data_IF_772345002174
#
_entry.id   IF_772345002174
#
_cell.length_a   1.000
_cell.length_b   1.000
_cell.length_c   1.000
_cell.angle_alpha   90.00
_cell.angle_beta   90.00
_cell.angle_gamma   90.00
#
_symmetry.space_group_name_H-M   'P 1'
#
loop_
_entity.id
_entity.type
_entity.pdbx_description
1 polymer ?
#
# COMPACT_ATOMS: atom_id res chain seq x y z
N UNK A 1 1.77 20.89 -17.59
CA UNK A 1 1.09 20.08 -17.21
C UNK A 1 -0.17 20.35 -16.08
N UNK A 2 -1.45 19.95 -16.09
CA UNK A 2 -2.52 20.18 -14.96
C UNK A 2 -1.63 18.94 -13.73
N UNK A 3 -2.21 19.60 -13.01
CA UNK A 3 -1.69 18.58 -11.56
C UNK A 3 -2.33 17.22 -11.45
N UNK A 4 -3.78 17.52 -11.91
CA UNK A 4 -4.17 15.96 -11.40
C UNK A 4 -3.35 14.81 -12.64
N UNK A 5 -3.21 15.51 -13.94
CA UNK A 5 -2.59 14.48 -15.00
C UNK A 5 -1.43 14.04 -14.36
N UNK A 6 -0.50 14.51 -13.82
CA UNK A 6 0.38 13.84 -13.15
C UNK A 6 0.33 12.98 -12.62
N UNK A 7 -0.37 13.18 -11.23
CA UNK A 7 -0.82 12.09 -10.65
C UNK A 7 -1.71 10.65 -11.21
N UNK A 8 -2.17 11.07 -12.51
CA UNK A 8 -3.09 10.03 -12.96
C UNK A 8 -1.81 8.90 -14.00
N UNK A 9 -0.91 10.10 -14.53
CA UNK A 9 0.18 9.68 -15.35
C UNK A 9 1.59 8.43 -13.82
N UNK A 10 1.49 9.48 -13.12
CA UNK A 10 2.39 8.65 -12.49
C UNK A 10 1.81 7.11 -11.33
N UNK A 11 0.52 7.25 -11.15
CA UNK A 11 -0.16 5.91 -11.04
C UNK A 11 0.11 4.66 -12.15
N UNK A 12 -0.43 5.58 -13.53
CA UNK A 12 -0.35 4.31 -14.53
C UNK A 12 0.57 3.97 -15.18
N UNK A 13 1.92 4.77 -14.51
CA UNK A 13 3.55 4.32 -14.93
C UNK A 13 3.83 3.38 -13.65
N UNK A 14 3.00 3.46 -12.36
CA UNK A 14 3.54 2.33 -11.31
C UNK A 14 2.85 0.97 -11.63
N UNK A 15 1.56 1.22 -11.99
CA UNK A 15 0.65 0.03 -12.66
C UNK A 15 1.59 -0.88 -13.95
N UNK A 16 1.94 0.02 -14.63
CA UNK A 16 2.49 -0.72 -15.90
C UNK A 16 4.26 -1.25 -15.61
N UNK A 17 4.43 -0.42 -14.83
CA UNK A 17 6.12 -0.52 -14.06
C UNK A 17 6.01 -2.24 -13.23
N UNK A 18 4.88 -2.12 -11.84
CA UNK A 18 4.41 -3.63 -11.48
C UNK A 18 3.66 -4.76 -12.65
N UNK A 19 3.14 -4.37 -13.66
CA UNK A 19 2.81 -5.24 -14.57
C UNK A 19 3.88 -5.98 -15.18
N UNK A 20 5.27 -5.30 -15.76
CA UNK A 20 6.19 -5.65 -16.27
C UNK A 20 6.99 -6.29 -15.40
N UNK A 21 6.97 -6.05 -14.35
CA UNK A 21 7.90 -7.01 -13.28
C UNK A 21 7.40 -8.56 -13.04
N UNK A 22 6.09 -8.60 -12.73
CA UNK A 22 5.08 -9.35 -12.55
C UNK A 22 5.31 -10.41 -13.74
N UNK A 23 4.74 -9.99 -15.20
CA UNK A 23 5.17 -10.51 -16.30
C UNK A 23 6.11 -11.55 -16.33
N UNK A 24 7.63 -11.26 -16.08
CA UNK A 24 8.80 -11.76 -15.90
C UNK A 24 8.37 -12.86 -15.33
N UNK A 25 9.16 -14.10 -15.96
CA UNK A 25 9.01 -15.18 -15.36
C UNK A 25 9.44 -15.62 -14.20
N UNK A 26 10.52 -15.05 -13.47
CA UNK A 26 11.08 -14.63 -12.28
C UNK A 26 9.93 -14.60 -11.22
N UNK A 27 9.17 -13.44 -11.59
CA UNK A 27 7.73 -13.81 -10.38
C UNK A 27 6.73 -14.63 -10.31
N UNK A 28 6.82 -15.65 -11.51
CA UNK A 28 5.87 -16.67 -11.56
C UNK A 28 6.61 -17.91 -10.73
N UNK A 29 5.65 -18.27 -10.04
CA UNK A 29 6.11 -19.44 -9.25
C UNK A 29 6.08 -21.29 -10.24
N UNK A 30 5.26 -21.19 -11.26
CA UNK A 30 5.02 -22.18 -12.25
C UNK A 30 4.01 -22.92 -11.40
N UNK A 31 3.62 -22.80 -11.19
CA UNK A 31 2.38 -23.87 -10.14
C UNK A 31 1.36 -23.36 -11.14
N UNK A 32 0.85 -21.91 -11.77
CA UNK A 32 -0.13 -21.14 -12.41
C UNK A 32 -0.04 -21.05 -13.64
N UNK A 33 -0.14 -21.15 -14.87
CA UNK A 33 -0.42 -20.44 -15.92
C UNK A 33 -0.60 -18.91 -15.78
N UNK A 34 0.17 -18.34 -15.85
CA UNK A 34 -0.17 -16.60 -15.58
C UNK A 34 -0.41 -15.95 -16.67
N UNK A 35 -1.43 -15.31 -17.27
CA UNK A 35 -1.60 -14.35 -18.45
C UNK A 35 -0.86 -13.34 -18.54
N UNK A 36 -0.93 -12.40 -19.41
CA UNK A 36 -0.42 -11.03 -19.29
C UNK A 36 -1.96 -9.55 -18.51
N UNK A 37 -2.99 -10.69 -18.69
CA UNK A 37 -4.07 -9.94 -17.56
C UNK A 37 -3.84 -9.97 -16.41
N UNK A 38 -3.89 -11.39 -16.03
CA UNK A 38 -3.72 -11.44 -14.76
C UNK A 38 -2.44 -10.46 -14.11
N UNK A 39 -1.50 -10.58 -14.46
CA UNK A 39 -0.29 -9.81 -14.61
C UNK A 39 -1.09 -8.18 -14.10
N UNK A 40 -1.44 -7.45 -15.46
CA UNK A 40 -1.95 -6.10 -15.46
C UNK A 40 -2.94 -6.14 -14.28
N UNK A 41 -3.84 -6.77 -13.49
CA UNK A 41 -5.18 -7.48 -13.05
C UNK A 41 -4.47 -7.23 -11.54
N UNK A 42 -3.89 -8.00 -11.22
CA UNK A 42 -3.28 -7.98 -10.17
C UNK A 42 -2.26 -6.73 -9.22
N UNK A 43 -1.50 -6.28 -11.12
CA UNK A 43 -0.74 -5.05 -10.46
C UNK A 43 -1.77 -3.98 -10.03
N UNK A 44 -3.00 -3.41 -10.85
CA UNK A 44 -3.97 -2.59 -10.68
C UNK A 44 -4.45 -2.49 -9.48
N UNK A 45 -5.11 -3.67 -9.16
CA UNK A 45 -5.61 -4.06 -8.07
C UNK A 45 -4.30 -4.26 -6.70
N UNK A 46 -3.34 -4.33 -6.77
CA UNK A 46 -2.23 -4.18 -5.51
C UNK A 46 -2.19 -2.83 -5.54
N UNK A 47 -2.12 -1.96 -6.42
CA UNK A 47 -2.01 -0.04 -6.67
C UNK A 47 -3.49 0.26 -5.92
N UNK A 48 -4.29 0.29 -6.20
CA UNK A 48 -5.34 0.70 -6.19
C UNK A 48 -5.76 0.18 -4.87
N UNK A 49 -5.39 -0.83 -3.70
CA UNK A 49 -5.02 -1.48 -2.60
C UNK A 49 -6.54 -2.52 -2.73
N UNK A 50 -7.00 -3.25 -3.62
CA UNK A 50 -8.60 -3.53 -3.63
C UNK A 50 -8.74 -4.66 -3.27
N UNK A 51 -7.61 -5.57 -3.43
CA UNK A 51 -7.53 -6.78 -2.78
C UNK A 51 -8.55 -7.90 -3.56
N UNK A 52 -8.75 -8.03 -5.51
CA UNK A 52 -9.07 -8.46 -5.90
C UNK A 52 -8.04 -9.60 -6.55
N UNK A 53 -8.26 -10.65 -6.69
CA UNK A 53 -7.45 -11.13 -7.55
C UNK A 53 -8.29 -12.26 -8.12
N UNK A 54 -7.12 -12.54 -9.19
CA UNK A 54 -7.75 -13.29 -10.88
C UNK A 54 -6.89 -14.92 -10.37
N UNK A 55 -5.75 -14.65 -10.10
CA UNK A 55 -5.33 -16.10 -9.43
C UNK A 55 -4.76 -16.21 -7.80
N UNK A 56 -4.26 -16.78 -7.30
CA UNK A 56 -4.31 -17.51 -5.73
C UNK A 56 -3.01 -16.50 -5.63
N UNK A 57 -2.85 -15.42 -4.85
CA UNK A 57 -1.72 -15.07 -4.20
C UNK A 57 -0.41 -16.02 -3.70
N UNK A 58 -1.20 -17.03 -2.86
CA UNK A 58 -0.21 -17.84 -2.06
C UNK A 58 0.72 -18.59 -3.21
N UNK A 59 0.09 -19.08 -4.29
CA UNK A 59 0.69 -19.96 -5.01
C UNK A 59 1.17 -19.57 -6.56
N UNK A 60 0.74 -18.65 -7.14
CA UNK A 60 0.84 -18.10 -8.24
C UNK A 60 2.67 -17.03 -8.55
N UNK A 61 3.15 -16.30 -6.94
CA UNK A 61 4.19 -15.45 -7.65
C UNK A 61 5.01 -16.40 -6.33
N UNK A 62 6.29 -15.98 -7.27
CA UNK A 62 7.29 -15.95 -6.42
C UNK A 62 7.70 -14.90 -5.03
N UNK A 63 8.78 -15.35 -4.63
CA UNK A 63 8.96 -13.68 -3.66
C UNK A 63 9.36 -12.97 -4.53
N UNK A 64 9.75 -12.81 -5.45
CA UNK A 64 10.16 -11.47 -6.46
C UNK A 64 8.52 -10.78 -6.26
N UNK A 65 7.56 -11.51 -7.34
CA UNK A 65 6.07 -11.05 -7.26
C UNK A 65 5.25 -10.41 -6.07
N UNK A 66 5.66 -11.09 -4.67
CA UNK A 66 5.27 -10.66 -3.81
C UNK A 66 5.69 -9.71 -3.15
N UNK A 67 6.74 -9.24 -3.10
CA UNK A 67 7.75 -7.96 -2.96
C UNK A 67 7.19 -7.16 -4.06
N UNK A 68 6.97 -7.24 -5.58
CA UNK A 68 6.03 -6.48 -6.47
C UNK A 68 4.78 -5.76 -5.48
N UNK A 69 3.95 -7.12 -5.23
CA UNK A 69 2.61 -6.48 -4.98
C UNK A 69 2.97 -5.67 -3.80
N UNK A 70 3.61 -6.24 -2.70
CA UNK A 70 3.66 -5.22 -1.61
C UNK A 70 4.09 -4.40 -1.80
N UNK A 71 5.24 -3.85 -2.91
CA UNK A 71 5.72 -2.69 -3.14
C UNK A 71 4.52 -1.64 -3.82
N UNK A 72 3.67 -1.90 -5.02
CA UNK A 72 2.36 -1.84 -5.05
C UNK A 72 1.49 -1.15 -3.93
N UNK A 73 1.30 -1.98 -3.08
CA UNK A 73 0.14 -1.58 -2.12
C UNK A 73 0.35 -0.71 -1.03
N UNK A 74 2.24 -0.15 -0.75
CA UNK A 74 2.81 0.70 0.16
C UNK A 74 3.05 1.68 -1.15
N UNK A 75 2.92 2.03 -2.31
CA UNK A 75 2.87 3.30 -3.15
C UNK A 75 1.37 3.59 -3.52
N UNK A 76 0.18 2.84 -3.38
CA UNK A 76 -1.25 2.75 -3.34
C UNK A 76 -1.89 3.62 -2.43
N UNK A 77 -1.26 2.83 -0.95
CA UNK A 77 -1.62 3.34 0.37
C UNK A 77 -1.48 4.15 0.76
N UNK A 78 0.30 4.62 0.75
CA UNK A 78 0.56 6.28 0.72
C UNK A 78 0.06 7.27 -0.30
N UNK A 79 -0.23 6.90 -1.44
CA UNK A 79 -0.97 8.06 -2.45
C UNK A 79 -2.27 8.63 -2.14
N UNK A 80 -3.33 7.67 -1.23
CA UNK A 80 -4.64 7.58 -1.11
C UNK A 80 -4.35 8.53 0.30
N UNK A 81 -3.63 8.14 1.10
CA UNK A 81 -2.90 8.80 2.71
C UNK A 81 -2.93 10.68 2.05
N UNK A 82 -2.25 10.84 1.06
CA UNK A 82 -1.20 11.73 0.97
C UNK A 82 -2.76 12.39 0.40
N UNK A 83 -3.27 11.95 -0.71
CA UNK A 83 -4.51 12.64 -1.14
C UNK A 83 -5.80 13.01 -0.16
N UNK A 84 -6.27 12.51 0.48
CA UNK A 84 -6.89 12.27 2.12
C UNK A 84 -6.32 13.83 3.06
N UNK A 85 -5.24 13.63 3.10
CA UNK A 85 -4.55 14.64 3.79
C UNK A 85 -4.26 16.21 3.36
N UNK A 86 -4.10 16.06 1.49
CA UNK A 86 -4.46 17.06 0.96
C UNK A 86 -5.85 17.37 1.10
N UNK A 87 -6.75 16.95 0.95
CA UNK A 87 -8.34 17.58 0.96
C UNK A 87 -8.22 17.86 2.36
N UNK A 88 -8.17 16.91 3.29
CA UNK A 88 -8.35 17.22 4.59
C UNK A 88 -7.32 19.06 5.48
N UNK A 89 -5.95 19.38 4.80
CA UNK A 89 -6.02 20.34 4.86
C UNK A 89 -6.90 21.70 3.97
N UNK A 90 -6.93 21.33 3.22
CA UNK A 90 -7.83 22.04 2.06
C UNK A 90 -9.15 22.55 2.34
N UNK A 91 -9.60 21.68 3.69
CA UNK A 91 -11.15 21.95 4.13
C UNK A 91 -11.08 22.53 5.32
N UNK A 92 -9.76 22.22 6.19
CA UNK A 92 -9.27 22.98 7.04
C UNK A 92 -8.60 24.27 7.05
N UNK A 93 -8.52 24.12 5.81
CA UNK A 93 -7.97 26.05 5.56
C UNK A 93 -9.73 26.88 5.21
N UNK A 94 -10.22 26.19 4.54
CA UNK A 94 -12.06 26.98 4.69
C UNK A 94 -12.31 27.60 6.57
N UNK A 95 -12.25 26.54 7.02
CA UNK A 95 -12.79 27.06 8.38
C UNK A 95 -11.71 27.43 9.28
N UNK A 96 -10.29 27.87 9.03
CA UNK A 96 -9.59 28.46 9.18
C UNK A 96 -9.60 29.88 9.04
N UNK A 97 -9.88 29.93 7.83
CA UNK A 97 -9.54 31.19 6.70
C UNK A 97 -10.68 31.92 7.64
N UNK A 98 -11.96 31.43 7.30
CA UNK A 98 -13.62 32.09 7.96
C UNK A 98 -13.37 32.73 9.46
N UNK A 99 -12.71 31.71 10.19
CA UNK A 99 -12.50 32.70 11.46
C UNK A 99 -11.68 33.36 11.69
N UNK A 100 -10.11 33.35 10.38
CA UNK A 100 -9.39 34.55 10.83
C UNK A 100 -9.47 35.73 10.60
N UNK A 101 -10.76 35.57 9.36
CA UNK A 101 -11.26 37.04 8.59
C UNK A 101 -12.21 37.62 9.63
N UNK A 102 -12.49 36.97 10.75
CA UNK A 102 -13.30 37.59 11.70
C UNK A 102 -12.08 38.12 12.75
N UNK A 103 -10.78 37.51 12.54
CA UNK A 103 -10.04 37.93 13.90
C UNK A 103 -8.44 39.08 13.09
N UNK A 104 -8.67 39.51 11.62
CA UNK A 104 -7.64 40.22 11.19
C UNK A 104 -6.24 39.78 10.84
N UNK A 105 -5.88 38.15 11.18
CA UNK A 105 -4.62 37.96 11.32
C UNK A 105 -3.79 37.61 9.94
N UNK A 106 -2.59 38.16 9.96
CA UNK A 106 -2.03 38.39 8.74
C UNK A 106 -1.86 36.68 8.09
N UNK A 107 -1.21 36.92 7.23
CA UNK A 107 -1.41 35.53 6.47
C UNK A 107 -0.28 34.64 6.01
N UNK A 108 -0.37 33.44 6.79
CA UNK A 108 0.47 32.76 6.85
C UNK A 108 0.50 31.29 5.91
N UNK A 109 0.58 31.60 4.51
CA UNK A 109 0.51 30.57 3.60
C UNK A 109 1.07 29.26 3.45
N UNK A 110 0.66 28.40 3.70
CA UNK A 110 1.46 26.93 3.72
C UNK A 110 2.94 26.92 2.47
N UNK A 111 3.60 26.88 3.11
CA UNK A 111 4.68 27.03 2.13
C UNK A 111 4.93 25.51 1.47
N UNK A 112 5.83 25.05 0.42
CA UNK A 112 6.09 23.69 0.16
C UNK A 112 6.46 23.11 1.22
N UNK A 113 7.27 23.73 2.11
CA UNK A 113 7.82 23.05 3.18
C UNK A 113 6.99 22.39 4.16
N UNK A 114 5.97 22.71 4.34
CA UNK A 114 5.13 21.92 5.12
C UNK A 114 4.42 20.71 4.24
N UNK A 115 3.85 20.73 3.37
CA UNK A 115 3.34 19.66 2.43
C UNK A 115 4.48 18.57 2.64
N UNK A 116 5.80 19.06 2.22
CA UNK A 116 6.72 17.78 2.53
C UNK A 116 7.10 17.48 4.28
N UNK A 117 6.56 18.55 5.13
CA UNK A 117 6.91 18.41 6.03
C UNK A 117 5.54 17.05 6.54
N UNK A 118 4.72 17.40 6.00
CA UNK A 118 3.61 16.32 6.35
C UNK A 118 3.29 14.68 5.18
N UNK A 119 3.65 15.36 4.49
CA UNK A 119 4.22 13.56 3.35
C UNK A 119 5.21 12.86 4.62
N UNK A 120 6.23 13.47 4.90
CA UNK A 120 7.23 12.68 5.66
C UNK A 120 6.24 12.06 6.95
N UNK A 121 5.65 13.06 7.66
CA UNK A 121 4.95 12.61 9.04
C UNK A 121 4.32 11.66 8.85
N UNK A 122 3.06 11.41 8.02
CA UNK A 122 2.05 10.11 7.20
C UNK A 122 3.59 8.91 6.84
N UNK A 123 4.34 9.25 6.39
CA UNK A 123 5.23 7.95 5.92
C UNK A 123 6.13 7.55 6.94
N UNK A 124 6.27 8.07 7.50
CA UNK A 124 7.21 7.70 9.26
C UNK A 124 5.64 7.06 9.96
N UNK A 125 4.89 7.93 10.50
CA UNK A 125 3.53 6.92 10.89
C UNK A 125 3.03 5.53 10.10
N UNK A 126 3.09 5.66 8.93
CA UNK A 126 2.98 4.80 8.11
C UNK A 126 3.79 3.41 8.64
N UNK A 127 5.21 3.54 8.47
CA UNK A 127 6.21 2.51 7.92
C UNK A 127 6.55 2.11 9.64
N UNK A 128 5.85 3.10 10.77
CA UNK A 128 6.16 2.79 11.96
C UNK A 128 5.36 1.72 12.94
N UNK A 129 4.29 2.32 12.08
CA UNK A 129 2.66 1.03 12.44
C UNK A 129 2.87 -0.36 11.87
N UNK A 130 3.05 -0.45 11.03
CA UNK A 130 3.66 -1.20 9.77
C UNK A 130 4.57 -2.22 10.41
N UNK A 131 5.49 -1.87 11.23
CA UNK A 131 6.56 -2.58 11.57
C UNK A 131 6.30 -2.96 12.90
N UNK A 132 5.27 -2.31 13.81
CA UNK A 132 4.48 -2.39 14.82
C UNK A 132 3.73 -3.84 14.62
N UNK A 133 3.31 -3.98 13.86
CA UNK A 133 2.30 -4.63 13.75
C UNK A 133 3.28 -6.32 13.17
N UNK A 134 3.89 -5.79 12.20
CA UNK A 134 4.89 -6.69 11.44
C UNK A 134 5.52 -7.57 12.50
N UNK A 135 5.63 -6.60 13.40
CA UNK A 135 6.73 -7.68 14.76
C UNK A 135 5.65 -8.58 15.47
N UNK A 136 4.36 -8.04 15.33
CA UNK A 136 3.46 -8.06 16.64
C UNK A 136 2.88 -9.86 15.60
N UNK A 137 2.64 -9.20 14.28
CA UNK A 137 2.49 -10.94 13.73
C UNK A 137 3.61 -12.10 13.43
N UNK A 138 4.61 -11.43 12.85
CA UNK A 138 5.66 -12.57 12.64
C UNK A 138 6.12 -13.12 14.21
N UNK A 139 5.80 -12.88 15.55
CA UNK A 139 6.16 -13.20 16.67
C UNK A 139 5.13 -14.15 16.93
N UNK A 140 3.79 -13.61 16.45
CA UNK A 140 2.23 -14.78 16.46
C UNK A 140 2.74 -16.07 15.64
N UNK A 141 3.07 -15.70 14.25
CA UNK A 141 2.91 -17.04 13.37
C UNK A 141 4.44 -17.57 13.94
N UNK A 142 5.24 -17.26 14.66
CA UNK A 142 6.87 -18.13 15.01
C UNK A 142 5.86 -19.06 15.86
N UNK A 143 5.36 -18.33 16.96
CA UNK A 143 5.14 -18.97 18.22
C UNK A 143 3.80 -19.80 18.30
N UNK A 144 3.01 -19.32 17.93
CA UNK A 144 1.65 -20.18 17.46
C UNK A 144 1.13 -21.29 16.48
N UNK A 145 1.73 -20.96 15.49
CA UNK A 145 1.88 -21.23 13.95
C UNK A 145 2.67 -21.94 13.28
N UNK A 146 3.32 -22.24 14.09
CA UNK A 146 4.79 -23.36 13.58
C UNK A 146 5.33 -23.02 12.54
N UNK A 147 5.58 -21.86 11.86
CA UNK A 147 6.50 -21.00 10.87
C UNK A 147 7.54 -20.94 11.37
N UNK A 148 8.64 -20.93 10.53
CA UNK A 148 10.11 -21.02 10.57
C UNK A 148 10.19 -19.32 10.58
N UNK A 149 11.30 -19.14 11.31
CA UNK A 149 11.56 -17.37 11.72
C UNK A 149 11.32 -16.65 10.37
N UNK A 150 12.04 -16.86 9.08
CA UNK A 150 12.31 -16.91 7.61
C UNK A 150 11.28 -16.34 7.13
N UNK A 151 10.06 -17.22 7.70
CA UNK A 151 8.64 -17.67 7.06
C UNK A 151 7.83 -16.66 7.68
N UNK A 152 7.64 -16.78 8.90
CA UNK A 152 7.04 -16.06 9.96
C UNK A 152 7.51 -14.29 10.03
N UNK A 153 8.31 -13.89 9.30
CA UNK A 153 8.97 -12.54 9.30
C UNK A 153 8.49 -11.92 7.92
N UNK A 154 8.55 -12.61 6.65
CA UNK A 154 7.82 -12.80 5.87
C UNK A 154 6.38 -12.16 5.70
N UNK A 155 6.02 -13.68 6.66
CA UNK A 155 4.31 -13.21 6.91
C UNK A 155 3.90 -11.93 7.01
N UNK A 156 4.35 -11.78 8.44
CA UNK A 156 3.50 -10.79 9.22
C UNK A 156 4.23 -9.59 8.10
N UNK A 157 5.96 -9.20 7.52
CA UNK A 157 5.91 -8.02 7.20
C UNK A 157 4.77 -7.85 6.18
N UNK A 158 4.39 -9.20 5.49
CA UNK A 158 2.96 -8.84 4.21
C UNK A 158 1.99 -8.31 4.38
N UNK A 159 1.34 -9.24 5.64
CA UNK A 159 -0.22 -9.16 5.82
C UNK A 159 -0.11 -7.88 6.92
N UNK A 160 1.08 -7.32 7.56
CA UNK A 160 0.80 -6.15 8.22
C UNK A 160 0.46 -4.97 7.06
N UNK A 161 1.76 -4.61 6.50
CA UNK A 161 1.08 -3.98 5.16
C UNK A 161 -0.04 -3.46 4.86
N UNK A 162 -0.24 -4.76 4.05
CA UNK A 162 -1.46 -5.18 3.51
C UNK A 162 -2.52 -4.84 4.39
N UNK A 163 -3.05 -4.97 5.42
CA UNK A 163 -3.99 -4.87 6.17
C UNK A 163 -3.53 -3.50 6.87
N UNK A 164 -2.97 -2.77 6.66
CA UNK A 164 -2.48 -1.58 7.43
C UNK A 164 -2.98 -0.35 6.17
N UNK A 165 -2.82 -0.62 5.04
CA UNK A 165 -3.33 -0.04 3.67
C UNK A 165 -4.60 -0.52 3.30
N UNK A 166 -5.49 -1.55 3.88
CA UNK A 166 -6.31 -1.99 3.49
C UNK A 166 -6.21 -2.76 1.86
N UNK A 167 -5.11 -2.93 1.82
CA UNK A 167 -4.94 -3.96 0.61
C UNK A 167 -6.39 -5.30 0.30
N UNK A 168 -6.14 -6.50 1.16
CA UNK A 168 -7.24 -7.68 1.34
C UNK A 168 -6.19 -8.14 0.54
N UNK A 169 -4.82 -8.23 0.04
CA UNK A 169 -3.99 -9.47 -0.16
C UNK A 169 -3.53 -10.50 1.03
N UNK A 170 -3.52 -11.84 0.39
CA UNK A 170 -2.90 -12.19 1.68
C UNK A 170 -2.01 -13.48 1.03
N UNK A 171 -1.23 -13.97 2.04
CA UNK A 171 -0.25 -15.02 1.58
C UNK A 171 -0.68 -16.89 1.87
N UNK A 172 -2.23 -16.66 1.97
CA UNK A 172 -2.62 -18.09 2.12
C UNK A 172 -3.69 -17.80 1.24
N UNK A 173 -4.19 -19.19 0.54
CA UNK A 173 -5.63 -19.41 -0.69
C UNK A 173 -6.52 -19.11 -0.33
N UNK A 174 -6.96 -19.17 1.30
CA UNK A 174 -8.15 -19.31 1.80
C UNK A 174 -8.19 -18.03 2.67
N UNK A 175 -7.21 -17.11 1.77
CA UNK A 175 -6.91 -15.52 2.60
C UNK A 175 -6.26 -15.43 4.34
N UNK A 176 -7.64 -15.45 5.41
CA UNK A 176 -7.37 -15.57 6.46
C UNK A 176 -8.13 -16.14 6.99
N UNK A 177 -9.10 -16.80 6.51
CA UNK A 177 -9.97 -17.67 6.97
C UNK A 177 -9.60 -18.53 7.96
N UNK A 178 -8.51 -19.34 7.80
CA UNK A 178 -8.19 -20.44 8.65
C UNK A 178 -7.77 -19.72 10.18
N UNK A 179 -7.20 -18.46 10.24
CA UNK A 179 -7.06 -18.17 11.43
C UNK A 179 -7.95 -17.55 12.13
N UNK A 180 -9.56 -17.62 11.73
CA UNK A 180 -11.00 -17.07 12.57
C UNK A 180 -11.15 -18.11 13.62
N UNK A 181 -10.32 -19.09 14.08
CA UNK A 181 -10.65 -20.15 14.94
C UNK A 181 -9.80 -20.79 16.23
#
# INVERSE_FOLDING_TARGET
MRPGLRIVLSMLSAALVGTVILFMPVSHSGAVDISALDAVFTSVSALCVTGLTTVDTAIAWTPVGHVTILALIQLGGLGIMFLASAVALFIGRRLTLSSRMDAGQENSSLSSSDIVRTMKGIAKLTFTIEGILAAILTVRFYEAYDHDWGSALWHGVFHSVSAFNNAGFALYSDSMTGFAT
#
